data_IF_713430566655
#
_entry.id   IF_713430566655
#
_cell.length_a   1.000
_cell.length_b   1.000
_cell.length_c   1.000
_cell.angle_alpha   90.00
_cell.angle_beta   90.00
_cell.angle_gamma   90.00
#
_symmetry.space_group_name_H-M   'P 1'
#
loop_
_entity.id
_entity.type
_entity.pdbx_description
1 polymer ?
#
# COMPACT_ATOMS: atom_id res chain seq x y z
N UNK A 1 -20.68 -13.35 4.02
CA UNK A 1 -19.39 -14.57 4.02
C UNK A 1 -18.48 -14.14 3.06
N UNK A 2 -18.67 -13.26 1.33
CA UNK A 2 -17.88 -12.61 0.99
C UNK A 2 -17.05 -11.33 1.74
N UNK A 3 -17.38 -10.50 2.32
CA UNK A 3 -16.33 -9.57 3.04
C UNK A 3 -15.78 -10.43 3.94
N UNK A 4 -16.21 -11.53 5.09
CA UNK A 4 -15.61 -12.01 5.88
C UNK A 4 -14.37 -13.17 5.20
N UNK A 5 -14.18 -13.65 4.12
CA UNK A 5 -13.79 -14.28 3.13
C UNK A 5 -12.38 -13.08 2.55
N UNK A 6 -13.04 -12.10 2.09
CA UNK A 6 -11.74 -11.07 1.82
C UNK A 6 -10.63 -10.23 2.84
N UNK A 7 -11.73 -10.06 4.25
CA UNK A 7 -10.60 -9.68 5.40
C UNK A 7 -9.70 -11.19 5.68
N UNK A 8 -10.43 -12.42 6.12
CA UNK A 8 -9.54 -13.64 5.91
C UNK A 8 -7.80 -13.75 4.69
N UNK A 9 -8.46 -13.53 3.62
CA UNK A 9 -7.07 -13.44 2.77
C UNK A 9 -6.24 -11.96 3.27
N UNK A 10 -6.93 -11.07 3.26
CA UNK A 10 -5.89 -10.10 3.13
C UNK A 10 -4.99 -10.01 4.43
N UNK A 11 -5.69 -10.63 5.84
CA UNK A 11 -5.13 -10.94 6.95
C UNK A 11 -3.90 -11.78 6.62
N UNK A 12 -4.26 -13.14 5.89
CA UNK A 12 -3.47 -14.19 5.77
C UNK A 12 -1.97 -13.70 4.34
N UNK A 13 -2.30 -13.12 3.95
CA UNK A 13 -1.20 -11.79 3.05
C UNK A 13 -0.29 -11.05 4.01
N UNK A 14 -1.34 -10.11 4.62
CA UNK A 14 -0.25 -9.85 5.84
C UNK A 14 0.64 -10.14 6.28
N UNK A 15 0.16 -11.17 7.27
CA UNK A 15 0.66 -12.35 7.82
C UNK A 15 2.33 -12.78 7.00
N UNK A 16 1.97 -13.38 5.74
CA UNK A 16 2.66 -13.77 4.55
C UNK A 16 3.74 -12.67 3.96
N UNK A 17 3.19 -11.62 3.87
CA UNK A 17 4.11 -10.09 3.26
C UNK A 17 5.19 -10.40 4.19
N UNK A 18 4.57 -10.22 5.88
CA UNK A 18 5.36 -9.73 7.33
C UNK A 18 6.26 -10.54 7.00
N UNK A 19 6.41 -11.77 6.95
CA UNK A 19 7.69 -13.06 7.28
C UNK A 19 8.26 -13.28 6.32
N UNK A 20 7.52 -13.22 5.06
CA UNK A 20 8.42 -14.24 3.51
C UNK A 20 8.83 -12.99 2.77
N UNK A 21 8.82 -11.67 3.11
CA UNK A 21 8.65 -10.81 2.68
C UNK A 21 9.02 -10.68 1.01
N UNK A 22 8.39 -11.29 -0.02
CA UNK A 22 8.73 -11.99 -1.11
C UNK A 22 9.25 -11.10 -2.25
N UNK A 23 9.29 -9.57 -1.96
CA UNK A 23 9.77 -8.54 -2.91
C UNK A 23 11.41 -8.89 -2.54
N UNK A 24 12.22 -8.21 -3.49
CA UNK A 24 13.66 -7.85 -3.42
C UNK A 24 13.91 -7.21 -2.88
N UNK A 25 13.22 -5.76 -2.48
CA UNK A 25 13.94 -4.57 -2.11
C UNK A 25 13.26 -4.34 -0.64
N UNK A 26 13.75 -3.85 0.31
CA UNK A 26 12.83 -3.93 1.43
C UNK A 26 11.68 -2.88 1.36
N UNK A 27 11.75 -1.65 0.61
CA UNK A 27 11.09 -0.76 0.34
C UNK A 27 9.89 -1.29 -0.08
N UNK A 28 9.69 -2.08 -0.69
CA UNK A 28 8.63 -2.59 -2.12
C UNK A 28 7.95 -3.89 -0.88
N UNK A 29 8.63 -4.26 -0.21
CA UNK A 29 8.04 -4.75 0.88
C UNK A 29 7.29 -4.19 1.59
N UNK A 30 8.07 -3.10 2.42
CA UNK A 30 7.11 -2.14 3.29
C UNK A 30 5.65 -1.01 2.53
N UNK A 31 6.03 -1.02 1.31
CA UNK A 31 5.35 -0.50 0.87
C UNK A 31 3.89 -1.68 0.38
N UNK A 32 4.00 -3.15 0.42
CA UNK A 32 3.07 -3.63 0.29
C UNK A 32 2.54 -4.23 1.32
N UNK A 33 3.41 -4.41 2.68
CA UNK A 33 2.80 -4.36 3.83
C UNK A 33 1.94 -3.00 4.00
N UNK A 34 2.53 -2.07 3.82
CA UNK A 34 1.41 -0.90 4.20
C UNK A 34 0.03 -0.60 3.09
N UNK A 35 0.14 -1.28 1.86
CA UNK A 35 -1.16 -1.42 1.42
C UNK A 35 -1.90 -1.98 1.57
N UNK A 36 -1.84 -3.56 2.31
CA UNK A 36 -2.51 -4.57 2.87
C UNK A 36 -3.24 -3.83 4.23
N UNK A 37 -1.99 -3.52 5.15
CA UNK A 37 -2.75 -2.86 6.30
C UNK A 37 -3.96 -1.76 6.23
N UNK A 38 -3.39 -0.96 5.39
CA UNK A 38 -4.56 0.02 5.09
C UNK A 38 -5.86 -1.00 4.41
N UNK A 39 -5.85 -1.74 3.45
CA UNK A 39 -6.80 -2.16 3.26
C UNK A 39 -7.99 -3.16 3.79
N UNK A 40 -6.90 -3.22 4.65
CA UNK A 40 -7.82 -4.04 6.43
C UNK A 40 -8.50 -3.28 6.84
N UNK A 41 -7.72 -2.32 7.40
CA UNK A 41 -8.47 -0.87 7.78
C UNK A 41 -9.63 -0.51 7.37
N UNK A 42 -9.47 -0.05 6.12
CA UNK A 42 -10.85 0.69 5.36
C UNK A 42 -11.83 -0.54 4.90
N UNK A 43 -11.26 -1.93 5.06
CA UNK A 43 -12.43 -2.69 4.77
C UNK A 43 -13.15 -3.36 6.26
N UNK A 44 -12.70 -3.08 7.20
CA UNK A 44 -12.93 -3.65 8.05
C UNK A 44 -13.68 -2.23 8.91
N UNK A 45 -13.20 -1.32 8.61
CA UNK A 45 -14.62 0.27 8.62
C UNK A 45 -15.57 0.51 7.21
N UNK A 46 -15.24 0.23 6.36
CA UNK A 46 -16.34 -0.19 5.91
C UNK A 46 -18.04 -1.03 6.22
N UNK A 47 -17.12 -2.00 7.00
CA UNK A 47 -17.83 -3.13 7.26
C UNK A 47 -18.95 -2.41 8.71
N UNK A 48 -18.11 -1.61 9.86
CA UNK A 48 -18.32 -1.44 10.96
C UNK A 48 -19.40 -0.45 10.42
N UNK A 49 -19.76 0.63 9.74
CA UNK A 49 -20.65 1.20 9.02
C UNK A 49 -22.07 0.71 8.20
N UNK A 50 -21.47 -0.43 7.39
CA UNK A 50 -22.87 -1.39 6.98
C UNK A 50 -23.60 -1.66 8.33
N UNK A 51 -23.27 -2.47 9.14
CA UNK A 51 -23.47 -3.45 10.29
C UNK A 51 -24.23 -2.81 11.10
N UNK A 52 -23.30 -1.78 11.44
CA UNK A 52 -23.92 -0.87 12.68
C UNK A 52 -25.08 -0.22 13.27
N UNK A 53 -26.17 -0.59 13.16
CA UNK A 53 -27.61 0.00 13.23
C UNK A 53 -27.50 1.22 14.25
N UNK A 54 -26.59 0.93 14.97
CA UNK A 54 -26.78 1.99 16.57
C UNK A 54 -25.41 2.64 16.94
N UNK A 55 -24.65 3.20 15.80
CA UNK A 55 -23.10 3.30 15.94
C UNK A 55 -23.84 4.93 16.32
N UNK A 56 -22.87 5.65 17.52
CA UNK A 56 -23.02 7.02 18.03
C UNK A 56 -22.20 7.71 17.11
N UNK A 57 -22.36 8.99 16.76
CA UNK A 57 -22.18 9.71 15.45
C UNK A 57 -20.37 10.10 16.19
N UNK A 58 -20.02 10.19 17.47
CA UNK A 58 -19.16 10.20 17.79
C UNK A 58 -17.79 9.32 17.19
N UNK A 59 -18.36 7.99 17.06
CA UNK A 59 -17.72 6.73 16.86
C UNK A 59 -17.56 6.35 15.44
N UNK A 60 -18.59 7.40 14.53
CA UNK A 60 -18.10 6.97 13.43
C UNK A 60 -17.24 8.38 12.67
N UNK A 61 -17.57 9.50 13.31
CA UNK A 61 -16.45 10.23 12.89
C UNK A 61 -14.79 9.85 13.54
N UNK A 62 -14.58 9.27 14.39
CA UNK A 62 -13.75 8.59 14.31
C UNK A 62 -13.22 7.35 13.29
N UNK A 63 -13.83 6.93 13.29
CA UNK A 63 -13.76 5.86 12.05
C UNK A 63 -13.25 6.22 10.63
N UNK A 64 -13.86 7.47 10.53
CA UNK A 64 -13.52 8.39 8.79
C UNK A 64 -12.16 8.55 9.52
N UNK A 65 -12.09 9.34 10.32
CA UNK A 65 -10.46 10.10 10.75
C UNK A 65 -9.47 8.92 10.85
N UNK A 66 -9.67 7.78 11.13
CA UNK A 66 -8.86 6.71 10.96
C UNK A 66 -8.76 6.19 9.54
N UNK A 67 -9.50 6.02 8.76
CA UNK A 67 -9.63 5.56 7.01
C UNK A 67 -8.74 6.99 6.51
N UNK A 68 -9.51 8.14 6.60
CA UNK A 68 -8.44 9.05 5.82
C UNK A 68 -7.21 9.31 6.31
N UNK A 69 -6.56 9.12 7.60
CA UNK A 69 -5.21 9.14 7.92
C UNK A 69 -4.65 8.03 7.66
N UNK A 70 -5.15 6.70 7.83
CA UNK A 70 -4.05 5.48 7.01
C UNK A 70 -4.19 5.96 5.29
N UNK A 71 -5.29 6.24 4.65
CA UNK A 71 -5.10 5.43 3.03
C UNK A 71 -4.52 7.34 2.84
N UNK A 72 -4.33 8.02 4.13
CA UNK A 72 -3.54 9.56 3.15
C UNK A 72 -1.99 8.75 3.68
N UNK A 73 -1.79 8.49 4.95
CA UNK A 73 -0.34 7.80 4.75
C UNK A 73 0.08 6.85 3.97
N UNK A 74 -0.42 5.95 3.31
CA UNK A 74 -0.44 5.34 1.90
C UNK A 74 -0.05 5.89 1.30
N UNK A 75 -1.29 6.76 0.60
CA UNK A 75 -0.82 7.05 -0.75
C UNK A 75 0.27 8.61 -0.73
N UNK A 76 0.77 9.05 0.41
CA UNK A 76 1.80 9.63 0.39
C UNK A 76 3.21 8.37 0.46
N UNK A 77 3.46 7.70 0.78
CA UNK A 77 3.82 6.83 0.90
C UNK A 77 4.36 5.92 -0.44
N UNK A 78 3.18 5.68 -1.12
CA UNK A 78 3.21 4.80 -2.46
C UNK A 78 3.39 6.39 -3.30
N UNK A 79 3.00 7.43 -3.31
CA UNK A 79 3.82 8.46 -4.56
C UNK A 79 5.20 8.46 -4.18
N UNK A 80 5.82 8.67 -3.13
CA UNK A 80 7.45 8.92 -2.76
C UNK A 80 8.00 7.67 -3.26
N UNK A 81 7.51 7.08 -3.40
CA UNK A 81 8.08 5.65 -3.50
C UNK A 81 8.00 5.25 -5.04
N UNK A 82 6.99 5.82 -5.29
CA UNK A 82 6.86 5.56 -7.16
C UNK A 82 7.55 6.85 -7.64
N UNK A 83 8.11 7.65 -7.29
CA UNK A 83 8.59 8.98 -7.45
C UNK A 83 10.31 8.58 -7.71
N UNK A 84 11.06 7.46 -6.53
CA UNK A 84 11.97 7.24 -6.60
C UNK A 84 12.46 6.75 -7.79
N UNK A 85 11.51 5.34 -7.77
CA UNK A 85 11.48 4.58 -8.86
C UNK A 85 11.64 5.24 -10.15
N UNK A 86 10.90 6.32 -10.69
CA UNK A 86 10.57 7.05 -11.89
C UNK A 86 12.19 7.51 -12.13
N UNK A 87 12.87 8.10 -11.45
CA UNK A 87 14.22 8.72 -10.94
C UNK A 87 15.47 8.00 -11.74
N UNK A 88 15.12 6.64 -10.82
CA UNK A 88 15.93 5.55 -11.15
C UNK A 88 15.88 4.90 -12.44
N UNK A 89 14.92 4.78 -12.98
CA UNK A 89 14.43 4.52 -14.62
C UNK A 89 15.37 5.33 -14.93
N UNK A 90 14.92 6.42 -15.06
CA UNK A 90 15.72 7.45 -15.76
C UNK A 90 17.25 7.47 -16.16
N UNK A 91 17.60 7.56 -15.04
CA UNK A 91 18.93 7.20 -14.92
C UNK A 91 19.90 6.19 -15.35
N UNK A 92 18.74 4.92 -15.41
CA UNK A 92 19.41 3.81 -16.07
C UNK A 92 19.55 3.82 -18.01
N UNK A 93 18.53 4.26 -17.70
CA UNK A 93 17.97 4.79 -19.85
C UNK A 93 19.32 5.38 -19.95
N UNK A 94 19.61 6.88 -19.05
CA UNK A 94 20.82 7.46 -19.44
C UNK A 94 22.08 6.92 -19.61
N UNK A 95 22.09 6.70 -18.73
CA UNK A 95 23.67 5.95 -18.87
C UNK A 95 23.93 4.48 -20.01
N UNK A 96 22.46 3.95 -20.03
CA UNK A 96 22.60 2.87 -21.62
C UNK A 96 22.53 3.62 -22.95
N UNK A 97 22.04 4.73 -23.12
CA UNK A 97 22.49 5.74 -24.26
C UNK A 97 23.63 5.92 -24.33
N UNK A 98 24.67 6.71 -23.25
CA UNK A 98 26.03 7.18 -23.03
C UNK A 98 26.51 5.67 -23.38
N UNK A 99 26.54 4.54 -22.45
CA UNK A 99 27.52 3.75 -22.88
C UNK A 99 27.54 3.18 -24.63
N UNK A 100 26.13 3.05 -24.70
CA UNK A 100 25.78 2.62 -26.29
C UNK A 100 26.21 3.78 -27.48
N UNK A 101 26.57 5.19 -27.18
CA UNK A 101 26.77 6.19 -27.98
C UNK A 101 28.19 6.49 -27.96
N UNK A 102 28.80 5.55 -26.98
CA UNK A 102 30.41 5.66 -26.51
C UNK A 102 31.14 4.50 -26.81
N UNK A 103 30.26 3.40 -27.62
CA UNK A 103 30.99 2.12 -28.41
C UNK A 103 30.36 2.38 -29.51
N UNK A 104 30.07 3.40 -29.95
CA UNK A 104 29.59 3.48 -31.88
C UNK A 104 30.37 4.47 -32.38
N UNK A 105 31.57 5.36 -31.40
CA UNK A 105 32.16 6.08 -31.58
C UNK A 105 33.93 5.08 -31.94
#
# INVERSE_FOLDING_TARGET
YQITLSIVCLVGFFYFQKYMQPFKTKDNNQIDLLALATGIVTIYSGLIFAVGQDIHEGFELMVLVIITVFNGYFLLNWVYYLMLALEWKNQKFVVLINTLGGILC
#
